data_IF_073752648162
#
_entry.id   IF_073752648162
#
_cell.length_a   1.000
_cell.length_b   1.000
_cell.length_c   1.000
_cell.angle_alpha   90.00
_cell.angle_beta   90.00
_cell.angle_gamma   90.00
#
_symmetry.space_group_name_H-M   'P 1'
#
loop_
_entity.id
_entity.type
_entity.pdbx_description
1 polymer ?
#
# COMPACT_ATOMS: atom_id res chain seq x y z
N UNK A 1 2.04 5.51 -17.59
CA UNK A 1 0.89 6.96 -17.87
C UNK A 1 0.16 6.48 -16.93
N UNK A 2 -0.04 7.83 -16.60
CA UNK A 2 -1.25 8.14 -15.61
C UNK A 2 -2.38 8.69 -16.19
N UNK A 3 -3.71 7.17 -16.11
CA UNK A 3 -4.87 7.85 -16.22
C UNK A 3 -5.85 8.62 -15.55
N UNK A 4 -6.34 9.79 -16.02
CA UNK A 4 -7.05 10.50 -15.24
C UNK A 4 -8.49 10.20 -15.68
N UNK A 5 -9.32 9.47 -14.33
CA UNK A 5 -10.36 9.26 -14.41
C UNK A 5 -11.66 10.04 -14.00
N UNK A 6 -12.68 10.45 -14.54
CA UNK A 6 -13.39 11.81 -14.53
C UNK A 6 -14.96 10.73 -13.94
N UNK A 7 -15.19 10.81 -12.69
CA UNK A 7 -16.19 10.24 -12.36
C UNK A 7 -17.17 11.29 -11.80
N UNK A 8 -18.60 11.42 -12.67
CA UNK A 8 -19.27 12.32 -12.54
C UNK A 8 -20.94 11.65 -11.62
N UNK A 9 -21.11 10.95 -12.27
CA UNK A 9 -22.12 9.68 -11.75
C UNK A 9 -21.86 8.60 -11.93
N UNK A 10 -22.78 8.00 -10.70
CA UNK A 10 -22.76 6.40 -10.65
C UNK A 10 -22.82 5.37 -11.76
N UNK A 11 -23.27 6.15 -12.76
CA UNK A 11 -22.73 5.07 -13.87
C UNK A 11 -21.40 5.06 -14.44
N UNK A 12 -20.90 5.91 -14.07
CA UNK A 12 -19.63 6.22 -14.95
C UNK A 12 -18.52 5.92 -13.32
N UNK A 13 -19.08 5.93 -12.29
CA UNK A 13 -18.44 4.93 -11.34
C UNK A 13 -18.49 3.06 -11.90
N UNK A 14 -19.64 3.08 -11.76
CA UNK A 14 -19.91 1.56 -12.30
C UNK A 14 -19.41 0.63 -13.56
N UNK A 15 -18.92 1.90 -14.38
CA UNK A 15 -18.05 1.16 -15.92
C UNK A 15 -16.88 1.49 -15.45
N UNK A 16 -15.86 2.43 -14.87
CA UNK A 16 -14.92 2.40 -14.95
C UNK A 16 -14.42 1.38 -13.45
N UNK A 17 -15.45 0.70 -12.47
CA UNK A 17 -15.05 -0.17 -11.49
C UNK A 17 -14.73 -1.79 -12.36
N UNK A 18 -15.97 -1.65 -13.37
CA UNK A 18 -15.76 -2.93 -14.04
C UNK A 18 -15.01 -3.18 -14.80
N UNK A 19 -14.25 -1.97 -15.72
CA UNK A 19 -13.25 -1.92 -16.51
C UNK A 19 -11.73 -2.23 -16.06
N UNK A 20 -11.72 -1.90 -14.57
CA UNK A 20 -10.36 -1.74 -14.05
C UNK A 20 -10.16 -3.10 -13.61
N UNK A 21 -11.31 -3.74 -12.97
CA UNK A 21 -11.52 -5.23 -12.62
C UNK A 21 -11.33 -6.16 -13.25
N UNK A 22 -12.27 -6.18 -14.61
CA UNK A 22 -11.76 -6.93 -15.75
C UNK A 22 -10.09 -7.18 -15.40
N UNK A 23 -9.66 -5.74 -15.89
CA UNK A 23 -8.33 -5.75 -16.84
C UNK A 23 -7.39 -6.25 -15.70
N UNK A 24 -7.52 -5.72 -14.38
CA UNK A 24 -6.60 -6.64 -13.45
C UNK A 24 -6.47 -8.09 -13.22
N UNK A 25 -7.96 -8.71 -13.23
CA UNK A 25 -7.77 -10.02 -12.83
C UNK A 25 -7.35 -10.63 -14.44
N UNK A 26 -7.73 -10.14 -15.38
CA UNK A 26 -6.83 -10.86 -16.50
C UNK A 26 -5.46 -10.51 -17.38
N UNK A 27 -4.86 -9.25 -16.53
CA UNK A 27 -3.33 -9.33 -16.26
C UNK A 27 -2.78 -10.45 -15.10
N UNK A 28 -3.49 -10.63 -14.02
CA UNK A 28 -2.94 -11.87 -13.12
C UNK A 28 -2.70 -13.55 -14.21
N UNK A 29 -3.16 -13.09 -15.71
CA UNK A 29 -2.47 -14.60 -16.66
C UNK A 29 -2.78 -16.14 -16.08
N UNK A 30 -4.07 -15.95 -15.57
CA UNK A 30 -4.37 -17.12 -14.62
C UNK A 30 -5.60 -17.84 -15.97
N UNK A 31 -5.27 -19.31 -16.04
CA UNK A 31 -5.64 -20.09 -17.20
C UNK A 31 -7.01 -20.16 -17.19
N UNK A 32 -7.92 -19.71 -18.34
CA UNK A 32 -9.34 -19.39 -18.49
C UNK A 32 -10.14 -18.55 -18.00
N UNK A 33 -8.96 -16.88 -17.47
CA UNK A 33 -9.42 -15.96 -17.11
C UNK A 33 -8.82 -15.20 -17.70
N UNK A 34 -8.63 -15.09 -19.25
CA UNK A 34 -8.94 -13.49 -20.06
C UNK A 34 -9.55 -12.67 -20.15
N UNK A 35 -9.57 -11.40 -21.17
CA UNK A 35 -10.31 -10.24 -20.90
C UNK A 35 -11.56 -10.53 -21.25
N UNK A 36 -11.60 -11.29 -22.38
CA UNK A 36 -12.91 -11.81 -22.73
C UNK A 36 -13.72 -12.61 -21.96
N UNK A 37 -13.59 -13.51 -21.24
CA UNK A 37 -14.10 -14.30 -20.09
C UNK A 37 -14.28 -14.07 -18.74
N UNK A 38 -13.61 -13.02 -18.46
CA UNK A 38 -13.64 -12.00 -17.72
C UNK A 38 -14.68 -10.92 -17.39
N UNK A 39 -14.49 -10.37 -19.11
CA UNK A 39 -15.38 -8.87 -19.17
C UNK A 39 -16.96 -9.75 -19.35
N UNK A 40 -17.46 -10.64 -19.92
CA UNK A 40 -18.48 -10.97 -19.56
C UNK A 40 -19.16 -11.42 -18.43
N UNK A 41 -18.31 -12.26 -17.53
CA UNK A 41 -19.00 -12.15 -16.45
C UNK A 41 -19.04 -10.57 -15.43
N UNK A 42 -17.93 -9.88 -15.65
CA UNK A 42 -18.10 -8.56 -14.56
C UNK A 42 -19.17 -7.37 -15.49
N UNK A 43 -19.75 -7.45 -16.80
CA UNK A 43 -20.63 -6.86 -17.62
C UNK A 43 -21.68 -7.30 -17.18
N UNK A 44 -21.72 -8.16 -16.57
CA UNK A 44 -23.42 -9.23 -16.61
C UNK A 44 -24.13 -8.10 -15.61
N UNK A 45 -25.56 -8.11 -15.72
CA UNK A 45 -26.42 -7.24 -14.86
C UNK A 45 -26.22 -6.99 -13.77
N UNK A 46 -26.42 -8.40 -13.32
CA UNK A 46 -26.05 -8.65 -11.65
C UNK A 46 -24.99 -8.04 -10.81
N UNK A 47 -23.93 -8.35 -11.77
CA UNK A 47 -22.47 -7.59 -11.21
C UNK A 47 -22.46 -6.30 -11.70
N UNK A 48 -22.97 -5.97 -12.75
CA UNK A 48 -23.13 -4.58 -12.62
C UNK A 48 -24.43 -3.45 -11.61
N UNK A 49 -25.45 -4.21 -11.27
CA UNK A 49 -26.26 -3.69 -10.19
C UNK A 49 -25.52 -3.84 -9.10
N UNK A 50 -24.58 -4.65 -8.68
CA UNK A 50 -24.30 -5.28 -7.20
C UNK A 50 -23.00 -3.84 -7.40
N UNK A 51 -22.61 -3.35 -8.42
CA UNK A 51 -21.40 -2.72 -7.99
C UNK A 51 -21.96 -0.95 -7.94
N UNK A 52 -23.12 -0.91 -8.47
CA UNK A 52 -23.95 0.30 -8.00
C UNK A 52 -24.64 0.25 -6.95
N UNK A 53 -24.88 -0.51 -6.54
CA UNK A 53 -25.28 -0.99 -4.83
C UNK A 53 -24.26 -0.56 -4.30
N UNK A 54 -23.49 -0.91 -4.17
CA UNK A 54 -22.07 -1.08 -3.33
C UNK A 54 -21.64 0.23 -3.56
N UNK A 55 -21.17 1.01 -4.57
CA UNK A 55 -21.05 2.53 -4.65
C UNK A 55 -21.90 3.37 -4.07
N UNK A 56 -23.25 3.32 -4.69
CA UNK A 56 -23.96 4.25 -4.21
C UNK A 56 -24.05 4.67 -2.45
N UNK A 57 -24.14 3.06 -1.78
CA UNK A 57 -24.12 2.58 -0.59
C UNK A 57 -22.92 3.39 0.19
N UNK A 58 -21.40 3.34 -0.04
CA UNK A 58 -20.35 3.89 0.15
C UNK A 58 -20.62 5.26 0.03
N UNK A 59 -21.01 5.83 -0.84
CA UNK A 59 -20.87 8.01 -1.01
C UNK A 59 -21.63 7.90 -0.25
N UNK A 60 -22.87 7.65 0.00
CA UNK A 60 -24.44 7.63 0.75
C UNK A 60 -23.76 7.66 2.49
N UNK A 61 -22.49 7.27 2.75
CA UNK A 61 -22.19 6.95 4.41
C UNK A 61 -20.76 7.68 3.99
N UNK A 62 -20.96 8.84 3.38
CA UNK A 62 -19.52 9.77 3.05
C UNK A 62 -18.58 9.74 2.73
N UNK A 63 -18.35 7.92 2.02
CA UNK A 63 -16.90 8.15 1.39
C UNK A 63 -16.48 8.59 0.21
N UNK A 64 -15.65 9.70 0.24
CA UNK A 64 -14.97 10.32 -1.82
C UNK A 64 -15.52 9.29 -2.71
N UNK A 65 -15.70 9.27 -4.04
CA UNK A 65 -16.08 9.13 -5.21
C UNK A 65 -14.77 7.93 -5.27
N UNK A 66 -13.30 8.60 -5.13
CA UNK A 66 -11.85 8.16 -5.19
C UNK A 66 -11.99 6.64 -4.43
N UNK A 67 -12.39 6.90 -3.09
CA UNK A 67 -12.02 5.87 -2.18
C UNK A 67 -13.52 4.74 -2.07
N UNK A 68 -14.59 5.08 -2.40
CA UNK A 68 -15.93 4.45 -3.11
C UNK A 68 -15.62 3.48 -4.45
N UNK A 69 -14.55 4.19 -5.26
CA UNK A 69 -14.29 3.11 -6.10
C UNK A 69 -13.25 2.39 -6.03
N UNK A 70 -11.65 2.66 -6.12
CA UNK A 70 -11.39 1.53 -5.39
C UNK A 70 -11.78 0.50 -4.23
N UNK A 71 -12.76 0.84 -3.10
CA UNK A 71 -13.04 -0.18 -2.08
C UNK A 71 -13.88 -0.70 -2.94
N UNK A 72 -15.27 -0.62 -3.87
CA UNK A 72 -15.80 -1.61 -4.44
C UNK A 72 -14.81 -2.21 -5.69
N UNK A 73 -13.94 -1.78 -6.46
CA UNK A 73 -13.16 -3.13 -7.51
C UNK A 73 -12.33 -3.61 -5.95
N UNK A 74 -11.55 -3.55 -5.49
CA UNK A 74 -11.04 -4.43 -4.54
C UNK A 74 -11.91 -5.68 -3.70
N UNK A 75 -13.06 -5.35 -3.40
CA UNK A 75 -13.94 -6.38 -3.02
C UNK A 75 -14.33 -7.34 -3.77
N UNK A 76 -14.84 -6.35 -5.27
CA UNK A 76 -15.36 -7.03 -6.55
C UNK A 76 -14.11 -8.55 -7.33
N UNK A 77 -13.01 -7.98 -6.76
CA UNK A 77 -11.71 -8.38 -7.23
C UNK A 77 -11.46 -9.92 -6.60
N UNK A 78 -11.56 -9.45 -4.90
CA UNK A 78 -11.14 -10.51 -4.11
C UNK A 78 -12.17 -11.40 -3.76
N UNK A 79 -13.70 -11.09 -4.52
CA UNK A 79 -14.89 -12.35 -4.72
C UNK A 79 -14.91 -12.73 -5.88
N UNK A 80 -14.38 -12.43 -7.18
CA UNK A 80 -13.82 -12.81 -8.23
C UNK A 80 -12.98 -14.08 -7.70
N UNK A 81 -11.55 -13.85 -7.36
CA UNK A 81 -10.88 -14.58 -7.32
C UNK A 81 -11.29 -15.64 -6.39
N UNK A 82 -11.99 -15.09 -5.41
CA UNK A 82 -12.33 -16.59 -4.51
C UNK A 82 -13.29 -17.18 -4.81
N UNK A 83 -14.18 -17.22 -5.36
CA UNK A 83 -15.12 -17.82 -6.71
C UNK A 83 -14.34 -18.54 -7.49
N UNK A 84 -13.63 -17.87 -7.93
CA UNK A 84 -12.63 -18.97 -9.07
C UNK A 84 -11.74 -19.55 -8.39
N UNK A 85 -11.89 -19.49 -7.16
CA UNK A 85 -9.92 -20.84 -6.73
C UNK A 85 -8.99 -19.90 -7.44
N UNK A 86 -8.89 -18.68 -7.39
CA UNK A 86 -7.27 -17.91 -7.75
C UNK A 86 -7.02 -17.22 -6.42
N UNK A 87 -5.59 -17.59 -6.55
CA UNK A 87 -4.79 -17.71 -5.38
C UNK A 87 -4.77 -16.13 -4.98
N UNK A 88 -5.26 -15.33 -4.12
CA UNK A 88 -5.13 -14.00 -3.50
C UNK A 88 -4.07 -13.84 -3.15
N UNK A 89 -3.02 -12.85 -3.54
CA UNK A 89 -1.87 -12.08 -2.54
C UNK A 89 -2.53 -11.49 -1.58
N UNK A 90 -2.75 -11.98 -0.32
CA UNK A 90 -3.27 -10.59 0.46
C UNK A 90 -3.16 -9.35 0.00
N UNK A 91 -4.53 -8.71 0.14
CA UNK A 91 -4.85 -7.11 -0.28
C UNK A 91 -3.88 -6.27 0.30
N UNK A 92 -3.02 -5.77 -0.16
CA UNK A 92 -2.64 -3.97 0.05
C UNK A 92 -3.57 -3.45 1.25
N UNK A 93 -3.20 -3.05 2.06
CA UNK A 93 -4.10 -2.41 2.86
C UNK A 93 -4.88 -1.11 2.59
N UNK A 94 -5.86 -0.70 2.70
CA UNK A 94 -6.89 -0.15 2.01
C UNK A 94 -6.25 1.68 1.97
N UNK A 95 -5.43 2.03 2.96
CA UNK A 95 -4.64 2.89 3.46
C UNK A 95 -3.68 2.94 2.32
N UNK A 96 -3.52 4.30 1.85
CA UNK A 96 -2.26 4.34 1.31
C UNK A 96 -0.84 4.50 2.55
N UNK A 97 -0.28 3.61 2.18
CA UNK A 97 0.63 3.11 3.22
C UNK A 97 1.79 4.60 3.79
N UNK A 98 1.54 5.29 4.72
CA UNK A 98 2.03 6.80 4.78
C UNK A 98 2.91 7.06 4.38
N UNK A 99 3.27 7.96 4.04
CA UNK A 99 4.14 8.54 3.07
C UNK A 99 4.51 9.59 3.57
N UNK A 100 6.28 9.75 3.82
CA UNK A 100 7.06 10.91 3.68
C UNK A 100 7.61 11.22 2.32
N UNK A 101 8.03 12.79 2.54
CA UNK A 101 8.78 13.53 1.81
C UNK A 101 10.37 13.20 1.77
N UNK A 102 11.02 12.79 0.55
CA UNK A 102 12.60 13.69 0.99
C UNK A 102 12.75 14.95 0.72
N UNK A 103 13.65 15.94 0.69
CA UNK A 103 14.92 16.79 0.43
C UNK A 103 13.91 17.69 -0.84
N UNK A 104 14.18 16.42 -1.79
CA UNK A 104 13.16 16.82 -3.25
C UNK A 104 12.01 16.67 -3.48
N UNK A 105 11.46 16.68 -2.49
CA UNK A 105 9.94 16.08 -2.82
C UNK A 105 9.54 15.03 -2.82
N UNK A 106 10.05 13.69 -3.33
CA UNK A 106 9.83 12.62 -3.98
C UNK A 106 9.06 11.64 -2.35
N UNK A 107 8.22 10.85 -2.74
CA UNK A 107 7.43 10.31 -1.95
C UNK A 107 8.09 9.21 -1.70
N UNK A 108 8.64 8.49 -0.19
CA UNK A 108 8.74 7.55 0.00
C UNK A 108 8.04 7.13 1.53
N UNK A 109 7.89 5.07 1.67
CA UNK A 109 7.08 4.56 2.85
C UNK A 109 7.32 5.24 4.26
N UNK A 110 6.73 5.81 4.95
CA UNK A 110 6.80 6.26 6.47
C UNK A 110 7.16 5.00 7.02
N UNK A 111 7.07 3.67 6.77
CA UNK A 111 7.35 3.03 6.89
C UNK A 111 8.28 1.56 6.46
N UNK A 112 9.09 1.16 7.23
CA UNK A 112 10.16 0.00 7.04
C UNK A 112 10.22 -1.16 7.81
N UNK A 113 11.62 -1.71 7.28
CA UNK A 113 12.71 -2.71 8.30
C UNK A 113 13.82 -1.38 8.99
N UNK A 114 13.97 -1.25 10.04
CA UNK A 114 15.60 -1.20 10.79
C UNK A 114 16.47 -1.51 10.13
N UNK A 115 17.23 -0.32 9.54
CA UNK A 115 18.37 -0.52 8.71
C UNK A 115 19.54 0.13 9.40
N UNK A 116 19.23 0.88 10.47
CA UNK A 116 20.00 1.57 11.17
C UNK A 116 21.34 0.92 11.93
N UNK A 117 22.27 1.51 11.22
CA UNK A 117 23.73 0.74 12.00
C UNK A 117 24.08 1.10 13.56
N UNK A 118 23.43 1.93 14.23
CA UNK A 118 23.55 2.53 15.12
C UNK A 118 22.88 1.81 16.88
N UNK A 119 23.29 1.15 17.74
CA UNK A 119 22.09 0.52 18.80
C UNK A 119 22.66 1.48 20.16
N UNK A 120 21.57 1.51 20.89
CA UNK A 120 21.57 2.00 22.03
C UNK A 120 22.09 0.72 23.14
N UNK A 121 23.05 1.08 23.91
CA UNK A 121 23.89 0.01 24.49
C UNK A 121 24.09 0.41 26.10
N UNK A 122 23.61 -0.59 27.11
CA UNK A 122 24.13 -0.14 28.54
C UNK A 122 25.46 0.17 28.71
N UNK A 123 26.20 1.82 28.70
CA UNK A 123 26.90 1.80 29.15
C UNK A 123 27.98 0.61 29.80
N UNK A 124 27.45 -0.14 30.83
CA UNK A 124 27.98 -1.26 31.68
C UNK A 124 26.79 -2.29 31.44
N UNK A 125 26.58 -3.33 30.78
CA UNK A 125 26.02 -4.65 30.92
C UNK A 125 25.77 -5.02 32.08
N UNK A 126 26.73 -4.90 33.53
CA UNK A 126 26.56 -5.13 35.02
C UNK A 126 25.26 -4.05 35.35
N UNK A 127 25.38 -2.96 34.83
CA UNK A 127 24.92 -1.75 35.63
C UNK A 127 23.73 -0.92 34.67
N UNK A 128 22.49 -1.33 33.95
CA UNK A 128 21.83 -0.79 33.35
C UNK A 128 21.25 0.60 33.83
N UNK A 129 21.81 0.67 35.08
CA UNK A 129 20.95 1.78 35.67
C UNK A 129 22.00 3.10 35.29
N UNK A 130 23.04 2.83 34.25
CA UNK A 130 24.36 3.97 34.58
C UNK A 130 23.85 4.35 32.92
N UNK A 131 22.83 4.26 32.32
CA UNK A 131 22.24 4.80 31.19
C UNK A 131 23.13 4.15 30.04
N UNK A 132 22.16 4.56 28.82
CA UNK A 132 22.68 4.16 27.44
C UNK A 132 24.14 4.58 26.76
N UNK A 133 24.83 4.16 25.95
CA UNK A 133 25.05 4.76 24.92
C UNK A 133 25.42 4.49 23.28
N UNK A 134 25.57 4.86 22.58
CA UNK A 134 25.22 4.64 21.11
C UNK A 134 26.31 4.07 20.33
N UNK A 135 26.45 2.82 19.71
CA UNK A 135 27.85 2.40 19.12
C UNK A 135 27.61 2.08 17.64
N UNK A 136 28.35 2.13 16.98
CA UNK A 136 28.33 1.73 15.56
C UNK A 136 28.51 0.09 14.71
N UNK A 137 28.00 0.38 14.01
CA UNK A 137 28.31 -0.94 12.46
C UNK A 137 27.83 -1.81 13.16
N UNK A 138 26.83 -1.83 14.29
CA UNK A 138 25.97 -3.08 14.70
C UNK A 138 24.65 -3.44 13.12
N UNK A 139 24.55 -4.91 12.84
CA UNK A 139 24.15 -5.64 11.99
C UNK A 139 22.31 -4.88 12.23
N UNK A 140 21.55 -5.12 10.81
CA UNK A 140 20.17 -4.26 11.12
C UNK A 140 19.16 -5.27 12.07
N UNK A 141 18.55 -4.59 12.76
CA UNK A 141 17.64 -5.45 13.88
C UNK A 141 16.54 -6.00 13.34
N UNK A 142 15.75 -5.56 11.92
CA UNK A 142 14.99 -5.93 10.88
C UNK A 142 13.76 -5.68 11.79
N UNK A 143 13.81 -4.88 12.85
CA UNK A 143 12.31 -4.43 13.57
C UNK A 143 11.69 -3.91 13.04
N UNK A 144 10.37 -3.19 13.00
CA UNK A 144 9.36 -2.41 12.60
C UNK A 144 9.95 -0.85 12.88
N UNK A 145 10.28 -0.05 12.10
CA UNK A 145 10.56 1.00 12.26
C UNK A 145 10.30 2.10 11.10
N UNK A 146 10.25 3.78 11.42
CA UNK A 146 10.00 4.49 11.11
C UNK A 146 11.16 5.34 10.33
N UNK A 147 10.94 6.26 9.64
CA UNK A 147 11.68 6.65 8.60
C UNK A 147 12.76 7.77 9.55
N UNK A 148 13.78 7.63 10.08
CA UNK A 148 14.94 8.54 11.05
C UNK A 148 15.34 9.82 9.83
N UNK A 149 15.88 9.48 8.68
CA UNK A 149 16.29 10.49 8.04
C UNK A 149 16.27 10.29 6.59
N UNK A 150 16.65 11.25 5.85
CA UNK A 150 17.34 10.48 4.13
C UNK A 150 18.64 11.30 4.26
N UNK A 151 19.27 10.34 3.85
CA UNK A 151 20.71 10.35 3.08
C UNK A 151 20.88 10.13 1.52
N UNK A 152 21.69 11.44 1.11
CA UNK A 152 21.87 11.20 -0.51
C UNK A 152 23.07 10.32 -0.34
N UNK A 153 22.14 9.82 -1.89
CA UNK A 153 23.11 8.32 -2.23
C UNK A 153 24.47 8.65 -2.75
N UNK A 154 25.60 8.33 -2.20
CA UNK A 154 26.90 8.93 -2.96
C UNK A 154 27.27 8.66 -4.58
N UNK A 155 27.30 9.47 -5.03
CA UNK A 155 27.16 9.23 -7.10
C UNK A 155 25.37 9.84 -7.83
N UNK A 156 24.60 9.41 -6.41
CA UNK A 156 23.28 9.84 -7.17
C UNK A 156 22.64 10.70 -6.95
N UNK A 157 21.33 11.41 -7.72
CA UNK A 157 21.12 12.15 -7.55
C UNK A 157 19.19 12.33 -7.07
N UNK A 158 19.60 11.32 -5.86
CA UNK A 158 18.39 10.63 -5.43
C UNK A 158 18.97 10.43 -3.58
N UNK A 159 17.62 10.89 -2.35
CA UNK A 159 17.71 9.88 -1.24
C UNK A 159 17.10 9.15 -1.03
N UNK A 160 17.81 8.33 -0.15
CA UNK A 160 17.28 6.99 0.25
C UNK A 160 16.71 7.38 1.95
N UNK A 161 15.67 6.91 1.82
CA UNK A 161 15.49 6.56 3.21
C UNK A 161 16.48 5.86 4.35
N UNK A 162 16.37 6.30 5.81
CA UNK A 162 17.00 5.34 6.67
C UNK A 162 16.06 5.32 7.62
N UNK A 163 15.53 3.69 7.52
CA UNK A 163 14.42 3.28 8.54
C UNK A 163 15.31 2.65 10.37
N UNK A 164 14.55 3.46 11.51
CA UNK A 164 15.37 3.60 12.34
C UNK A 164 14.10 2.91 13.42
N UNK A 165 14.39 1.82 14.31
CA UNK A 165 13.22 1.36 15.56
C UNK A 165 13.47 2.51 16.45
N UNK A 166 12.52 2.58 17.50
CA UNK A 166 12.73 3.16 18.76
C UNK A 166 14.29 2.95 19.97
N UNK A 167 15.45 1.68 19.58
CA UNK A 167 15.95 1.16 20.47
C UNK A 167 16.94 1.77 19.46
N UNK A 168 17.44 2.45 17.94
CA UNK A 168 18.46 2.55 17.47
C UNK A 168 18.14 4.24 16.87
N UNK A 169 17.13 5.09 17.32
CA UNK A 169 17.00 6.21 17.13
C UNK A 169 16.88 6.98 18.24
N UNK A 170 18.21 8.56 17.99
CA UNK A 170 18.80 9.39 18.25
C UNK A 170 17.99 10.14 19.43
N UNK A 171 16.96 10.24 19.46
CA UNK A 171 15.95 11.05 20.46
C UNK A 171 14.62 9.56 21.29
N UNK A 172 14.10 10.69 22.20
CA UNK A 172 14.88 11.87 23.15
C UNK A 172 15.55 12.40 23.44
#
# INVERSE_FOLDING_TARGET
MSRTIRIRTTEDAVVEIAALTTRVIAEGGYEGHDLETVGRIITSDTVLDTIRTAYDRRVGNGATPKDAVIAVGQSLIAHYCNSAGIPTVPAAPADPEETTADPAGVPHRAHGTCGATWRRVPVNRNRPDLGDTTEFGHRECGEPATVDRFVKAAHADYYRPVYACPTHTRSN
#
